data_IF_930073858507
#
_entry.id   IF_930073858507
#
_cell.length_a   1.000
_cell.length_b   1.000
_cell.length_c   1.000
_cell.angle_alpha   90.00
_cell.angle_beta   90.00
_cell.angle_gamma   90.00
#
_symmetry.space_group_name_H-M   'P 1'
#
loop_
_entity.id
_entity.type
_entity.pdbx_description
1 polymer ?
#
# COMPACT_ATOMS: atom_id res chain seq x y z
N UNK A 1 -16.47 -36.16 19.47
CA UNK A 1 -17.06 -34.91 18.94
C UNK A 1 -15.54 -33.47 18.65
N UNK A 2 -14.55 -33.97 19.49
CA UNK A 2 -13.26 -33.54 19.93
C UNK A 2 -12.15 -33.68 18.86
N UNK A 3 -12.30 -34.74 18.22
CA UNK A 3 -11.48 -35.55 17.46
C UNK A 3 -11.45 -35.11 15.95
N UNK A 4 -12.69 -34.59 15.17
CA UNK A 4 -12.91 -34.57 14.21
C UNK A 4 -12.63 -33.38 13.69
N UNK A 5 -12.75 -32.15 14.55
CA UNK A 5 -12.63 -30.82 14.57
C UNK A 5 -10.81 -30.38 15.07
N UNK A 6 -10.08 -31.37 15.49
CA UNK A 6 -8.83 -31.18 15.84
C UNK A 6 -8.49 -31.76 14.14
N UNK A 7 -8.83 -33.08 13.59
CA UNK A 7 -8.02 -33.37 12.82
C UNK A 7 -8.48 -32.05 11.40
N UNK A 8 -9.39 -31.66 11.05
CA UNK A 8 -9.93 -30.59 10.69
C UNK A 8 -8.84 -28.91 10.50
N UNK A 9 -8.33 -29.09 11.44
CA UNK A 9 -7.27 -27.87 12.09
C UNK A 9 -6.16 -28.76 11.39
N UNK A 10 -5.32 -29.43 12.31
CA UNK A 10 -4.40 -30.29 11.54
C UNK A 10 -4.42 -30.22 9.42
N UNK A 11 -5.92 -30.78 9.24
CA UNK A 11 -6.25 -30.95 7.93
C UNK A 11 -5.72 -29.73 7.43
N UNK A 12 -6.20 -28.41 7.68
CA UNK A 12 -5.69 -27.00 7.47
C UNK A 12 -4.05 -26.48 7.69
N UNK A 13 -3.68 -27.32 8.38
CA UNK A 13 -2.11 -26.98 8.25
C UNK A 13 -1.58 -28.04 7.47
N UNK A 14 -2.30 -28.91 6.91
CA UNK A 14 -2.04 -30.19 5.79
C UNK A 14 -2.49 -29.54 4.53
N UNK A 15 -3.19 -28.58 4.45
CA UNK A 15 -3.87 -27.98 3.23
C UNK A 15 -2.71 -26.34 3.12
N UNK A 16 -2.65 -25.81 3.91
CA UNK A 16 -1.09 -24.86 3.80
C UNK A 16 -0.03 -25.32 3.07
N UNK A 17 0.43 -26.68 3.89
CA UNK A 17 1.31 -27.62 2.95
C UNK A 17 0.98 -27.83 1.69
N UNK A 18 -0.19 -28.61 1.49
CA UNK A 18 -0.09 -28.99 0.54
C UNK A 18 -0.06 -27.66 -1.17
N UNK A 19 -0.51 -26.42 -0.33
CA UNK A 19 -0.63 -25.57 -1.47
C UNK A 19 0.19 -24.80 -1.82
N UNK A 20 1.70 -24.92 -0.89
CA UNK A 20 3.18 -24.43 -1.39
C UNK A 20 3.62 -25.92 -1.84
N UNK A 21 3.16 -27.35 -1.67
CA UNK A 21 4.32 -28.35 -2.71
C UNK A 21 3.50 -28.21 -4.21
N UNK A 22 1.97 -27.68 -4.24
CA UNK A 22 1.46 -27.97 -5.43
C UNK A 22 2.20 -26.50 -6.25
N UNK A 23 2.27 -25.51 -5.57
CA UNK A 23 2.63 -24.38 -6.48
C UNK A 23 4.25 -25.35 -6.25
N UNK A 24 4.99 -25.37 -5.74
CA UNK A 24 6.51 -25.85 -5.70
C UNK A 24 6.87 -27.33 -7.18
N UNK A 25 5.34 -27.97 -7.75
CA UNK A 25 5.58 -28.65 -8.68
C UNK A 25 5.12 -28.20 -9.82
N UNK A 26 3.71 -26.98 -9.58
CA UNK A 26 3.54 -26.77 -11.02
C UNK A 26 5.10 -25.14 -11.25
N UNK A 27 6.14 -24.51 -10.60
CA UNK A 27 7.28 -24.28 -10.88
C UNK A 27 7.74 -25.24 -11.66
N UNK A 28 7.93 -26.13 -10.88
CA UNK A 28 8.94 -26.83 -11.49
C UNK A 28 8.53 -27.52 -12.79
N UNK A 29 7.47 -27.97 -13.35
CA UNK A 29 6.40 -28.40 -14.25
C UNK A 29 6.70 -27.53 -15.60
N UNK A 30 6.42 -25.49 -15.09
CA UNK A 30 6.75 -24.28 -15.41
C UNK A 30 7.60 -23.64 -16.40
N UNK A 31 9.16 -24.62 -15.51
CA UNK A 31 10.34 -24.49 -15.52
C UNK A 31 10.51 -24.16 -16.87
N UNK A 32 10.02 -24.59 -17.67
CA UNK A 32 9.88 -24.98 -19.58
C UNK A 32 9.07 -23.14 -19.61
N UNK A 33 9.35 -22.36 -19.53
CA UNK A 33 8.74 -21.09 -20.06
C UNK A 33 7.29 -20.61 -19.51
N UNK A 34 6.90 -19.82 -18.73
CA UNK A 34 5.65 -19.86 -18.36
C UNK A 34 4.68 -19.11 -19.40
N UNK A 35 3.09 -20.08 -19.61
CA UNK A 35 2.45 -20.41 -20.71
C UNK A 35 2.21 -18.55 -20.65
N UNK A 36 2.13 -18.31 -22.25
CA UNK A 36 1.83 -17.10 -22.78
C UNK A 36 0.26 -17.42 -22.89
N UNK A 37 -0.15 -15.74 -22.25
CA UNK A 37 -1.31 -15.40 -21.65
C UNK A 37 -2.28 -15.61 -22.99
N UNK A 38 -3.55 -16.23 -23.28
CA UNK A 38 -4.60 -15.92 -24.60
C UNK A 38 -5.06 -14.86 -24.26
N UNK A 39 -5.58 -14.31 -25.18
CA UNK A 39 -6.62 -13.04 -25.63
C UNK A 39 -7.87 -13.99 -24.58
N UNK A 40 -8.37 -15.02 -24.52
CA UNK A 40 -9.26 -15.47 -23.72
C UNK A 40 -8.96 -15.81 -21.91
N UNK A 41 -8.21 -16.01 -21.90
CA UNK A 41 -7.49 -15.76 -20.11
C UNK A 41 -7.14 -14.53 -19.64
N UNK A 42 -6.78 -13.69 -20.60
CA UNK A 42 -6.93 -11.70 -20.45
C UNK A 42 -8.36 -11.78 -19.97
N UNK A 43 -9.12 -12.15 -20.61
CA UNK A 43 -10.58 -11.81 -21.07
C UNK A 43 -11.47 -12.50 -19.43
N UNK A 44 -10.90 -13.55 -19.16
CA UNK A 44 -11.67 -14.41 -18.02
C UNK A 44 -11.13 -13.36 -16.84
N UNK A 45 -9.69 -13.35 -17.06
CA UNK A 45 -8.65 -12.23 -15.72
C UNK A 45 -9.70 -10.92 -15.00
N UNK A 46 -9.38 -10.35 -16.45
CA UNK A 46 -10.39 -9.05 -16.42
C UNK A 46 -11.86 -9.12 -15.98
N UNK A 47 -13.02 -9.81 -16.59
CA UNK A 47 -14.19 -10.10 -15.75
C UNK A 47 -14.29 -10.56 -14.40
N UNK A 48 -13.19 -10.97 -13.94
CA UNK A 48 -12.83 -11.77 -12.31
C UNK A 48 -12.32 -10.09 -11.63
N UNK A 49 -11.32 -9.73 -12.46
CA UNK A 49 -11.03 -8.82 -11.19
C UNK A 49 -11.65 -7.92 -10.23
N UNK A 50 -12.92 -7.15 -11.36
CA UNK A 50 -13.81 -5.62 -10.91
C UNK A 50 -14.98 -6.45 -10.14
N UNK A 51 -15.50 -7.66 -10.31
CA UNK A 51 -16.79 -8.00 -9.30
C UNK A 51 -15.80 -8.87 -8.16
N UNK A 52 -14.58 -9.08 -8.09
CA UNK A 52 -13.67 -9.20 -6.66
C UNK A 52 -12.81 -8.07 -6.29
N UNK A 53 -12.92 -7.14 -6.86
CA UNK A 53 -12.53 -5.46 -6.23
C UNK A 53 -13.62 -5.43 -5.61
N UNK A 54 -14.90 -5.75 -5.62
CA UNK A 54 -16.02 -4.98 -4.76
C UNK A 54 -15.99 -6.77 -3.61
N UNK A 55 -15.95 -7.50 -3.99
CA UNK A 55 -15.95 -8.47 -3.16
C UNK A 55 -15.04 -8.52 -2.02
N UNK A 56 -13.60 -8.17 -2.36
CA UNK A 56 -13.05 -7.70 -1.49
C UNK A 56 -12.62 -6.53 -0.64
N UNK A 57 -13.56 -5.12 -0.66
CA UNK A 57 -14.02 -4.02 -0.30
C UNK A 57 -13.19 -3.40 -0.32
N UNK A 58 -12.64 -3.17 -1.71
CA UNK A 58 -11.18 -2.18 -2.64
C UNK A 58 -11.54 -1.08 -1.98
N UNK A 59 -12.18 -0.59 -2.18
CA UNK A 59 -13.31 1.00 -1.80
C UNK A 59 -12.59 1.77 -0.54
N UNK A 60 -13.19 0.76 0.54
CA UNK A 60 -13.16 0.77 1.81
C UNK A 60 -11.56 0.40 2.31
N UNK A 61 -10.72 -0.19 1.81
CA UNK A 61 -9.20 -0.33 2.23
C UNK A 61 -8.61 0.48 1.60
N UNK A 62 -9.07 1.49 -0.06
CA UNK A 62 -8.50 2.59 -0.20
C UNK A 62 -8.66 4.05 0.77
N UNK A 63 -9.71 3.43 1.30
CA UNK A 63 -10.24 4.94 2.03
C UNK A 63 -9.57 4.71 3.33
N UNK A 64 -9.54 3.57 4.60
CA UNK A 64 -7.96 3.79 4.83
C UNK A 64 -7.20 3.79 4.97
N UNK A 65 -6.55 3.20 3.43
CA UNK A 65 -5.33 3.81 3.17
C UNK A 65 -5.06 5.34 2.37
N UNK A 66 -5.44 5.68 2.06
CA UNK A 66 -6.05 7.69 1.99
C UNK A 66 -5.61 8.06 3.69
N UNK A 67 -6.49 7.77 4.73
CA UNK A 67 -6.58 8.08 6.05
C UNK A 67 -5.00 8.55 6.44
N UNK A 68 -4.30 6.97 6.14
CA UNK A 68 -2.89 6.66 6.50
C UNK A 68 -1.82 7.50 5.56
N UNK A 69 -2.33 8.01 4.27
CA UNK A 69 -1.58 8.51 3.21
C UNK A 69 -1.51 9.89 3.77
N UNK A 70 -2.35 10.61 4.62
CA UNK A 70 -2.75 11.96 4.96
C UNK A 70 -1.83 12.42 6.10
N UNK A 71 -1.98 10.86 7.37
CA UNK A 71 -1.37 11.05 8.68
C UNK A 71 0.24 11.25 8.21
N UNK A 72 0.88 10.30 7.44
CA UNK A 72 2.09 10.73 6.91
C UNK A 72 2.67 11.82 6.44
N UNK A 73 1.78 12.60 6.14
CA UNK A 73 2.19 14.02 5.29
C UNK A 73 2.82 15.03 6.20
N UNK A 74 2.13 15.10 7.57
CA UNK A 74 2.69 15.72 8.76
C UNK A 74 4.20 15.09 9.15
N UNK A 75 4.40 14.47 9.42
CA UNK A 75 6.07 13.72 9.55
C UNK A 75 6.78 14.22 8.66
N UNK A 76 6.46 14.14 7.04
CA UNK A 76 7.28 14.02 6.10
C UNK A 76 7.91 15.83 6.11
N UNK A 77 6.37 16.41 6.02
CA UNK A 77 6.36 17.77 6.00
C UNK A 77 7.51 18.84 7.09
N UNK A 78 7.79 18.08 7.78
CA UNK A 78 8.61 18.00 9.34
C UNK A 78 10.41 17.98 9.11
N UNK A 79 9.95 16.87 8.10
CA UNK A 79 11.28 16.28 7.94
C UNK A 79 12.02 16.85 6.65
N UNK A 80 11.26 17.34 5.89
CA UNK A 80 11.50 18.42 4.62
C UNK A 80 11.99 19.95 5.01
N UNK A 81 11.00 20.31 5.82
CA UNK A 81 11.38 21.58 6.39
C UNK A 81 12.87 21.82 7.18
N UNK A 82 12.90 20.90 8.17
CA UNK A 82 13.75 20.95 8.77
C UNK A 82 15.45 20.72 8.32
N UNK A 83 15.32 19.65 6.86
CA UNK A 83 16.22 19.59 5.92
C UNK A 83 16.80 21.16 5.43
N UNK A 84 15.57 21.85 5.08
CA UNK A 84 15.87 22.95 4.00
C UNK A 84 16.38 24.04 5.52
N UNK A 85 16.21 24.21 6.68
CA UNK A 85 16.51 24.87 7.80
C UNK A 85 18.48 24.20 8.06
N UNK A 86 18.55 23.15 8.06
CA UNK A 86 19.83 22.77 8.02
C UNK A 86 20.78 23.13 7.12
N UNK A 87 20.12 22.54 5.88
CA UNK A 87 21.19 23.18 4.47
C UNK A 87 21.04 24.44 4.00
N UNK A 88 19.88 25.34 4.51
CA UNK A 88 19.40 26.72 3.93
C UNK A 88 20.42 28.23 4.65
N UNK A 89 19.90 28.93 4.05
CA UNK A 89 20.57 30.38 4.48
C UNK A 89 19.17 30.45 5.37
N UNK A 90 18.46 30.64 6.72
CA UNK A 90 17.50 30.55 7.11
C UNK A 90 16.35 31.23 6.36
N UNK A 91 16.34 32.33 6.28
CA UNK A 91 15.47 33.89 5.59
C UNK A 91 15.47 33.71 3.91
N UNK A 92 16.44 33.23 3.65
CA UNK A 92 16.10 32.78 2.19
C UNK A 92 15.31 31.19 2.02
N UNK A 93 15.82 30.24 2.53
CA UNK A 93 14.90 29.21 2.60
C UNK A 93 13.54 29.33 2.59
N UNK A 94 13.36 29.93 4.15
CA UNK A 94 12.02 30.69 4.34
C UNK A 94 10.90 30.85 3.14
N UNK A 95 11.69 32.10 2.17
CA UNK A 95 11.20 32.48 1.28
C UNK A 95 10.96 31.92 -0.28
N UNK A 96 11.88 30.91 0.16
CA UNK A 96 11.89 29.58 -0.65
C UNK A 96 10.86 29.15 -1.01
N UNK A 97 10.71 28.26 0.52
CA UNK A 97 9.13 27.17 0.67
C UNK A 97 8.37 28.32 0.72
N UNK A 98 7.87 29.69 1.13
CA UNK A 98 6.58 30.45 1.44
C UNK A 98 6.49 30.63 -0.81
N UNK A 99 7.22 31.03 -1.31
CA UNK A 99 7.16 31.40 -2.93
C UNK A 99 6.50 29.81 -3.25
N UNK A 100 7.09 28.54 -3.30
CA UNK A 100 6.48 26.64 -3.59
C UNK A 100 4.95 27.13 -3.32
N UNK A 101 4.81 27.19 -1.91
CA UNK A 101 3.37 27.00 -0.98
C UNK A 101 2.89 28.30 -2.16
N UNK A 102 3.03 29.19 -2.22
CA UNK A 102 1.91 30.12 -3.12
C UNK A 102 1.88 29.78 -3.96
N UNK A 103 3.02 29.32 -4.99
CA UNK A 103 2.13 28.87 -6.19
C UNK A 103 1.52 26.92 -6.08
N UNK A 104 1.82 27.00 -4.95
CA UNK A 104 1.02 25.72 -4.87
C UNK A 104 -0.63 24.93 -4.60
N UNK A 105 -0.49 26.18 -3.40
CA UNK A 105 -1.64 25.71 -2.31
C UNK A 105 -2.43 27.60 -1.89
N UNK A 106 -3.56 27.11 -1.90
CA UNK A 106 -4.18 28.82 -1.46
C UNK A 106 -3.66 29.49 -0.13
N UNK A 107 -3.83 30.66 -0.02
CA UNK A 107 -2.86 31.60 0.74
C UNK A 107 -3.35 31.65 1.81
N UNK A 108 -4.55 31.26 2.56
CA UNK A 108 -5.01 30.87 3.59
C UNK A 108 -4.16 29.47 4.18
N UNK A 109 -3.68 28.66 3.74
CA UNK A 109 -2.70 27.37 3.62
C UNK A 109 -1.66 27.76 4.19
N UNK A 110 -1.11 28.59 3.19
CA UNK A 110 0.42 29.69 3.47
C UNK A 110 0.74 29.74 4.60
N UNK A 111 -0.47 30.97 4.60
CA UNK A 111 -0.72 31.66 5.83
C UNK A 111 -0.31 30.78 7.59
N UNK A 112 -1.26 29.35 7.62
CA UNK A 112 -1.39 29.00 8.49
C UNK A 112 0.04 28.13 8.69
N UNK A 113 0.80 27.67 7.09
CA UNK A 113 2.33 26.72 7.43
C UNK A 113 3.10 27.84 7.92
N UNK A 114 3.31 28.86 7.85
CA UNK A 114 4.12 30.38 8.13
C UNK A 114 4.91 29.94 9.29
N UNK A 115 4.05 30.15 10.65
CA UNK A 115 4.89 29.98 11.88
C UNK A 115 5.58 28.90 12.51
N UNK A 116 4.67 27.57 11.49
CA UNK A 116 5.48 26.30 11.68
C UNK A 116 6.77 26.15 11.03
N UNK A 117 6.66 27.10 9.75
CA UNK A 117 7.86 26.39 9.01
C UNK A 117 9.40 27.60 9.89
N UNK A 118 8.50 28.94 9.66
CA UNK A 118 9.62 29.93 10.47
C UNK A 118 10.21 29.31 11.82
N UNK A 119 9.38 28.83 12.66
CA UNK A 119 9.67 28.43 13.63
C UNK A 119 10.87 27.26 13.88
N UNK A 120 10.51 26.19 12.43
CA UNK A 120 11.37 24.94 12.55
C UNK A 120 12.77 25.50 11.73
N UNK A 121 12.65 26.68 11.09
CA UNK A 121 13.98 26.83 10.29
C UNK A 121 15.04 27.93 11.23
N UNK A 122 14.40 28.56 12.16
CA UNK A 122 15.41 29.91 13.18
C UNK A 122 15.42 29.15 14.41
N UNK A 123 15.30 28.06 14.69
CA UNK A 123 15.63 27.49 16.32
C UNK A 123 16.78 26.70 15.88
N UNK A 124 17.92 26.40 17.20
CA UNK A 124 18.61 25.30 17.13
C UNK A 124 18.53 24.16 17.51
N UNK A 125 16.60 24.06 17.61
CA UNK A 125 16.30 22.85 17.10
C UNK A 125 15.86 21.94 16.17
N UNK A 126 16.69 22.47 14.91
CA UNK A 126 16.32 21.71 13.73
C UNK A 126 16.75 20.16 13.76
N UNK A 127 18.19 19.94 14.30
CA UNK A 127 18.60 18.72 13.69
C UNK A 127 17.56 18.07 15.27
N UNK A 128 16.87 18.61 16.07
CA UNK A 128 16.23 17.37 17.13
C UNK A 128 14.90 17.01 15.83
N UNK A 129 14.25 18.40 15.32
CA UNK A 129 13.29 18.17 14.51
C UNK A 129 13.50 17.65 13.42
N UNK A 130 14.41 17.11 12.63
CA UNK A 130 15.18 16.56 12.24
C UNK A 130 14.68 15.23 12.17
N UNK A 131 15.39 14.37 13.18
CA UNK A 131 15.25 12.99 13.44
C UNK A 131 13.91 12.58 14.13
N UNK A 132 13.58 13.51 14.82
CA UNK A 132 11.96 13.41 15.47
C UNK A 132 11.28 13.39 14.29
N UNK A 133 11.21 14.20 13.11
CA UNK A 133 10.65 13.79 11.87
C UNK A 133 11.13 13.08 11.33
N UNK A 134 12.39 11.88 10.69
CA UNK A 134 12.08 11.17 10.62
C UNK A 134 11.84 9.79 11.02
N UNK A 135 11.68 9.73 12.30
CA UNK A 135 11.12 8.84 13.02
C UNK A 135 9.33 8.75 13.07
N UNK A 136 9.28 9.85 12.86
CA UNK A 136 7.65 9.97 12.57
C UNK A 136 7.18 9.42 11.04
N UNK A 137 7.94 9.89 10.43
CA UNK A 137 7.26 9.26 8.67
C UNK A 137 8.27 8.09 8.40
N UNK A 138 9.05 7.98 8.66
CA UNK A 138 9.12 6.43 9.31
C UNK A 138 7.91 5.12 9.83
N UNK A 139 7.47 5.75 10.83
CA UNK A 139 6.50 5.14 11.94
C UNK A 139 5.45 5.34 11.22
N UNK A 140 4.75 6.37 10.32
CA UNK A 140 3.42 6.71 9.82
C UNK A 140 3.54 6.39 8.39
N UNK A 141 4.15 6.21 8.05
CA UNK A 141 4.59 5.83 6.28
C UNK A 141 4.66 4.11 6.72
N UNK A 142 5.35 3.84 7.34
CA UNK A 142 5.57 1.89 7.56
C UNK A 142 3.70 1.74 8.07
N UNK A 143 2.83 2.25 8.90
CA UNK A 143 1.32 2.04 9.31
C UNK A 143 0.67 2.12 7.49
N UNK A 144 1.03 3.37 6.54
CA UNK A 144 0.44 3.07 5.15
C UNK A 144 0.87 1.96 5.02
N UNK A 145 2.15 1.75 4.20
CA UNK A 145 2.78 0.05 3.76
C UNK A 145 2.32 -1.02 4.83
N UNK A 146 1.81 -0.93 5.68
CA UNK A 146 1.28 -1.72 6.52
C UNK A 146 -0.11 -2.07 6.23
N UNK A 147 -0.63 -0.99 5.95
CA UNK A 147 -2.54 -1.39 5.34
C UNK A 147 -1.96 -1.35 3.86
N UNK A 148 -1.36 -1.44 3.17
CA UNK A 148 -1.43 -1.50 1.97
C UNK A 148 -0.94 -3.09 1.68
N UNK A 149 -0.15 -3.57 3.00
CA UNK A 149 0.03 -4.96 2.74
C UNK A 149 -1.14 -5.90 3.17
N UNK A 150 -1.64 -5.49 4.01
CA UNK A 150 -3.17 -6.54 4.19
C UNK A 150 -4.10 -6.05 3.53
N UNK A 151 -4.06 -5.18 2.46
CA UNK A 151 -4.78 -4.95 1.34
C UNK A 151 -4.78 -6.11 0.22
N UNK A 152 -3.75 -5.95 0.41
CA UNK A 152 -2.74 -6.84 -0.71
C UNK A 152 -3.10 -8.53 -0.30
N UNK A 153 -3.26 -8.63 1.02
CA UNK A 153 -3.01 -10.16 1.44
C UNK A 153 -4.73 -10.63 1.50
N UNK A 154 -5.63 -9.23 1.57
CA UNK A 154 -7.03 -9.68 1.37
C UNK A 154 -7.02 -9.81 -0.55
N UNK A 155 -6.45 -9.31 -1.11
CA UNK A 155 -6.56 -9.53 -2.23
C UNK A 155 -5.57 -11.03 -3.29
N UNK A 156 -5.10 -11.24 -2.04
CA UNK A 156 -4.49 -12.87 -2.48
C UNK A 156 -4.73 -14.08 -1.88
N UNK A 157 -5.92 -13.27 -0.99
CA UNK A 157 -6.75 -14.63 0.04
C UNK A 157 -5.90 -15.38 1.23
N UNK A 158 -5.05 -14.70 1.71
CA UNK A 158 -3.65 -15.49 2.57
C UNK A 158 -3.69 -14.27 3.77
N UNK A 159 -3.41 -14.65 4.50
CA UNK A 159 -3.37 -14.64 6.25
C UNK A 159 -1.92 -14.00 6.21
N UNK A 160 -1.79 -12.86 7.32
CA UNK A 160 -0.19 -12.21 7.32
C UNK A 160 0.40 -13.27 8.59
N UNK A 161 1.49 -13.67 8.07
CA UNK A 161 2.32 -14.92 8.94
C UNK A 161 3.45 -14.45 9.49
N UNK A 162 3.84 -12.97 9.28
CA UNK A 162 5.52 -12.52 9.74
C UNK A 162 4.46 -12.03 11.57
N UNK A 163 5.91 -12.37 11.93
CA UNK A 163 5.72 -11.87 13.58
C UNK A 163 5.44 -10.04 13.54
N UNK A 164 4.75 -9.70 14.63
CA UNK A 164 4.67 -8.48 14.62
C UNK A 164 6.12 -7.25 14.90
N UNK A 165 7.25 -7.50 15.13
CA UNK A 165 8.60 -7.09 15.23
C UNK A 165 8.99 -6.72 13.46
N UNK A 166 9.29 -8.43 13.38
CA UNK A 166 9.68 -8.59 11.75
C UNK A 166 8.79 -7.79 10.88
N UNK A 167 7.32 -8.06 11.05
CA UNK A 167 6.77 -7.28 10.19
C UNK A 167 6.95 -6.08 10.07
N UNK A 168 6.99 -5.03 11.29
CA UNK A 168 7.33 -3.55 11.88
C UNK A 168 8.69 -3.32 10.85
N UNK A 169 9.69 -3.77 11.32
CA UNK A 169 11.22 -3.64 10.78
C UNK A 169 11.27 -3.59 8.89
N UNK A 170 10.49 -4.95 8.62
CA UNK A 170 10.76 -4.66 6.97
C UNK A 170 9.82 -3.73 6.38
N UNK A 171 8.96 -3.37 7.04
CA UNK A 171 7.73 -2.33 6.97
C UNK A 171 8.55 -0.42 6.81
N UNK A 172 8.65 -0.19 7.71
CA UNK A 172 9.65 0.57 8.10
C UNK A 172 11.30 0.77 6.83
N UNK A 173 11.78 0.22 6.50
CA UNK A 173 12.87 -0.77 6.00
C UNK A 173 12.19 -0.06 4.25
N UNK A 174 11.17 -0.75 3.70
CA UNK A 174 10.89 -0.33 2.78
C UNK A 174 10.00 0.67 2.73
N UNK A 175 9.50 1.76 3.67
CA UNK A 175 9.26 2.99 4.03
C UNK A 175 10.41 3.89 3.53
N UNK A 176 11.48 3.48 4.12
CA UNK A 176 12.92 4.37 3.91
C UNK A 176 12.69 4.43 2.78
N UNK A 177 13.05 3.25 1.75
CA UNK A 177 13.50 3.30 0.57
C UNK A 177 12.39 3.75 -0.51
N UNK A 178 11.16 3.97 0.10
CA UNK A 178 10.07 4.59 -0.70
C UNK A 178 10.06 6.45 -0.71
N UNK A 179 10.69 6.28 0.34
CA UNK A 179 10.94 8.06 0.91
C UNK A 179 12.35 8.26 0.60
N UNK A 180 13.17 7.37 -0.02
CA UNK A 180 14.34 7.96 -0.87
C UNK A 180 13.89 7.89 -2.68
N UNK A 181 13.37 7.13 -2.94
CA UNK A 181 12.83 7.50 -4.58
C UNK A 181 11.81 8.17 -4.49
N UNK A 182 10.87 8.66 -3.26
CA UNK A 182 10.11 9.93 -3.98
C UNK A 182 10.98 11.34 -3.70
N UNK A 183 11.86 11.00 -2.71
CA UNK A 183 12.93 12.61 -2.30
C UNK A 183 13.58 12.61 -4.08
N UNK A 184 14.13 11.26 -4.61
CA UNK A 184 14.70 10.99 -5.94
C UNK A 184 13.46 12.00 -6.96
N UNK A 185 12.29 11.50 -7.11
CA UNK A 185 11.74 11.87 -8.19
C UNK A 185 11.20 13.65 -7.72
N UNK A 186 11.51 14.25 -6.53
CA UNK A 186 11.04 15.25 -6.37
C UNK A 186 12.40 16.07 -6.66
N UNK A 187 13.95 16.09 -6.39
CA UNK A 187 15.08 16.30 -6.93
C UNK A 187 14.65 16.11 -8.74
N UNK A 188 14.32 15.62 -9.32
CA UNK A 188 13.98 15.56 -11.06
C UNK A 188 12.76 16.23 -11.09
N UNK A 189 11.75 16.70 -10.57
CA UNK A 189 10.59 17.21 -10.66
C UNK A 189 11.48 19.05 -10.74
N UNK A 190 12.12 19.31 -9.84
CA UNK A 190 12.73 20.48 -9.11
C UNK A 190 13.66 21.30 -10.07
N UNK A 191 14.48 20.14 -10.58
CA UNK A 191 15.80 20.17 -11.62
C UNK A 191 14.85 20.72 -13.01
N UNK A 192 14.36 21.64 -13.03
CA UNK A 192 13.54 22.06 -14.22
C UNK A 192 14.10 23.39 -14.02
N UNK A 193 13.71 23.53 -16.05
CA UNK A 193 14.00 25.62 -16.57
C UNK A 193 15.12 26.16 -16.01
N UNK A 194 15.01 27.53 -15.56
CA UNK A 194 16.08 28.51 -14.67
C UNK A 194 17.01 27.67 -13.81
N UNK A 195 16.73 26.97 -13.35
CA UNK A 195 17.56 25.96 -11.71
C UNK A 195 18.44 25.17 -12.82
N UNK A 196 17.88 24.24 -13.64
CA UNK A 196 18.62 23.29 -14.43
C UNK A 196 19.77 23.53 -14.99
N UNK A 197 19.13 24.79 -15.72
CA UNK A 197 20.50 25.48 -16.74
C UNK A 197 21.29 26.49 -15.71
N UNK A 198 21.17 26.88 -14.66
CA UNK A 198 21.93 27.17 -13.52
C UNK A 198 23.15 26.12 -12.71
N UNK A 199 22.07 25.03 -12.39
CA UNK A 199 23.16 23.63 -12.06
C UNK A 199 23.62 23.22 -12.95
N UNK A 200 23.54 22.93 -14.10
CA UNK A 200 24.22 22.67 -15.17
C UNK A 200 25.29 23.09 -16.07
N UNK A 201 24.99 24.68 -15.59
CA UNK A 201 26.21 25.63 -16.35
C UNK A 201 27.15 25.34 -14.79
N UNK A 202 27.09 25.11 -13.79
CA UNK A 202 27.85 25.51 -12.70
C UNK A 202 28.69 23.74 -12.57
N UNK A 203 28.36 22.82 -13.09
CA UNK A 203 28.95 21.08 -13.16
C UNK A 203 29.82 21.43 -14.74
N UNK A 204 29.56 23.01 -15.33
CA UNK A 204 30.45 22.61 -16.87
C UNK A 204 29.60 21.62 -17.55
N UNK A 205 28.08 21.39 -17.86
CA UNK A 205 27.69 20.55 -19.00
C UNK A 205 27.00 21.71 -19.90
N UNK A 206 27.38 21.46 -21.23
CA UNK A 206 27.02 22.02 -22.38
C UNK A 206 25.38 22.14 -22.41
N UNK A 207 24.61 22.76 -23.43
CA UNK A 207 23.64 22.91 -23.94
C UNK A 207 22.42 21.85 -24.15
N UNK A 208 23.88 20.99 -25.00
CA UNK A 208 23.16 19.51 -25.63
C UNK A 208 22.89 18.47 -24.12
N UNK A 209 23.58 18.57 -22.80
CA UNK A 209 23.18 17.72 -21.58
C UNK A 209 22.14 18.37 -20.89
N UNK A 210 21.21 19.64 -21.31
CA UNK A 210 20.47 20.23 -20.63
C UNK A 210 19.26 19.71 -21.62
N UNK A 211 19.38 19.95 -23.14
CA UNK A 211 18.40 19.21 -23.89
C UNK A 211 18.39 17.48 -24.04
N UNK A 212 19.10 17.08 -23.52
CA UNK A 212 18.86 15.40 -23.06
C UNK A 212 18.18 15.54 -21.90
N UNK A 213 18.28 15.98 -20.78
CA UNK A 213 17.73 16.26 -19.37
C UNK A 213 16.39 16.64 -19.75
N UNK A 214 16.12 17.48 -20.21
CA UNK A 214 14.47 17.78 -20.45
C UNK A 214 13.84 16.34 -21.07
N UNK A 215 14.81 15.74 -21.85
CA UNK A 215 13.78 14.62 -22.73
C UNK A 215 13.67 13.37 -21.20
N UNK A 216 14.67 13.39 -21.02
CA UNK A 216 15.28 12.26 -20.06
C UNK A 216 14.08 12.32 -18.83
N UNK A 217 13.75 13.42 -17.95
CA UNK A 217 13.60 13.23 -16.88
C UNK A 217 11.81 12.51 -17.11
N UNK A 218 10.91 12.84 -17.59
CA UNK A 218 10.13 12.22 -17.96
C UNK A 218 10.00 10.37 -17.88
N UNK A 219 10.59 9.91 -18.89
CA UNK A 219 10.52 8.85 -18.55
C UNK A 219 11.43 8.48 -17.04
N UNK A 220 12.26 9.00 -16.62
CA UNK A 220 12.76 8.69 -15.11
C UNK A 220 11.78 8.72 -14.31
N UNK A 221 10.99 9.47 -14.25
CA UNK A 221 10.01 9.98 -13.32
C UNK A 221 9.20 8.79 -13.12
N UNK A 222 8.55 8.37 -14.40
CA UNK A 222 7.28 7.14 -15.00
C UNK A 222 8.29 5.91 -14.42
N UNK A 223 9.68 5.73 -14.48
CA UNK A 223 10.58 4.39 -13.68
C UNK A 223 10.51 4.07 -12.72
N UNK A 224 10.47 5.46 -11.68
CA UNK A 224 10.25 6.05 -10.68
C UNK A 224 9.11 5.51 -10.00
N UNK A 225 8.08 5.44 -10.48
CA UNK A 225 6.89 5.07 -10.38
C UNK A 225 6.58 4.14 -10.59
N UNK A 226 6.87 3.41 -11.54
CA UNK A 226 6.82 1.69 -11.48
C UNK A 226 7.60 1.17 -10.56
N UNK A 227 8.84 2.11 -10.21
CA UNK A 227 9.22 0.99 -9.38
C UNK A 227 9.19 1.12 -7.59
N UNK A 228 8.31 2.02 -7.70
CA UNK A 228 7.70 2.29 -6.24
C UNK A 228 6.17 1.54 -6.38
N UNK A 229 5.55 1.54 -7.23
CA UNK A 229 4.21 0.43 -7.46
C UNK A 229 4.73 -1.13 -7.47
N UNK A 230 6.07 -1.15 -7.70
CA UNK A 230 6.35 -2.73 -8.16
C UNK A 230 6.81 -2.95 -6.82
N UNK A 231 7.83 -2.15 -6.13
CA UNK A 231 7.93 -2.67 -4.87
C UNK A 231 6.99 -2.64 -3.79
N UNK A 232 5.78 -2.24 -3.71
CA UNK A 232 4.76 -2.11 -3.45
C UNK A 232 4.09 -3.64 -3.49
N UNK A 233 3.97 -3.95 -4.69
CA UNK A 233 3.13 -5.08 -5.11
C UNK A 233 3.95 -6.40 -4.80
N UNK A 234 5.05 -6.20 -4.50
CA UNK A 234 6.06 -7.54 -4.48
C UNK A 234 6.45 -7.54 -2.91
N UNK A 235 6.76 -6.79 -1.86
CA UNK A 235 7.59 -6.69 -0.78
C UNK A 235 6.57 -6.88 0.25
N UNK A 236 5.20 -6.11 0.24
CA UNK A 236 4.05 -5.93 0.86
C UNK A 236 3.33 -7.17 1.12
N UNK A 237 2.47 -8.20 0.32
CA UNK A 237 1.75 -9.42 0.38
C UNK A 237 2.57 -10.00 1.22
N UNK A 238 2.24 -10.74 2.27
CA UNK A 238 2.67 -12.20 2.64
C UNK A 238 2.60 -13.80 1.56
N UNK A 239 3.30 -13.14 0.37
CA UNK A 239 2.79 -14.20 -0.77
C UNK A 239 4.50 -14.21 -1.47
N UNK A 240 4.89 -15.34 -1.97
CA UNK A 240 6.16 -15.71 -2.46
C UNK A 240 5.69 -15.51 -4.16
N UNK A 241 5.67 -14.29 -4.64
CA UNK A 241 5.83 -14.47 -5.34
C UNK A 241 7.25 -14.91 -6.96
N UNK A 242 7.19 -15.63 -8.00
CA UNK A 242 7.81 -16.05 -8.71
C UNK A 242 9.54 -15.44 -8.89
N UNK A 243 8.80 -13.95 -9.91
CA UNK A 243 9.60 -13.04 -10.73
C UNK A 243 8.89 -12.05 -9.90
N UNK A 244 10.00 -11.15 -9.88
CA UNK A 244 10.28 -9.29 -9.62
C UNK A 244 9.54 -8.62 -11.14
N UNK A 245 8.54 -8.02 -11.41
CA UNK A 245 8.10 -7.39 -12.30
C UNK A 245 8.08 -5.47 -12.36
N UNK A 246 8.97 -5.16 -12.44
CA UNK A 246 8.53 -3.87 -12.56
C UNK A 246 7.87 -3.24 -13.33
N UNK A 247 7.34 -3.94 -14.60
CA UNK A 247 6.38 -3.17 -15.50
C UNK A 247 5.38 -4.87 -15.84
N UNK A 248 4.11 -4.88 -14.34
CA UNK A 248 2.88 -5.65 -14.71
C UNK A 248 1.81 -4.83 -15.29
N UNK A 249 1.08 -5.83 -15.85
CA UNK A 249 -0.10 -5.23 -16.38
C UNK A 249 -0.97 -4.29 -15.26
N UNK A 250 -0.79 -4.61 -14.17
CA UNK A 250 -1.19 -4.02 -12.76
C UNK A 250 -1.28 -2.75 -12.65
N UNK A 251 0.57 -2.72 -12.95
CA UNK A 251 1.37 -1.22 -12.98
C UNK A 251 1.00 -0.62 -13.42
N UNK A 252 0.76 -0.96 -14.91
CA UNK A 252 0.30 -0.10 -15.90
C UNK A 252 -0.92 0.23 -15.75
N UNK A 253 -1.99 -0.20 -15.41
CA UNK A 253 -3.65 0.15 -15.11
C UNK A 253 -3.23 0.63 -14.03
N UNK A 254 -3.02 0.92 -12.49
CA UNK A 254 -2.64 1.75 -11.79
C UNK A 254 -2.46 3.15 -12.12
N UNK A 255 -1.17 3.01 -12.86
CA UNK A 255 -0.63 4.45 -13.34
C UNK A 255 -1.48 5.19 -14.21
N UNK A 256 -2.26 4.78 -15.02
CA UNK A 256 -3.25 4.95 -16.34
C UNK A 256 -4.58 5.78 -15.32
N UNK A 257 -5.10 4.57 -14.92
CA UNK A 257 -6.03 5.48 -13.93
C UNK A 257 -6.62 6.21 -12.85
N UNK A 258 -5.24 6.04 -11.73
CA UNK A 258 -4.26 7.21 -11.48
C UNK A 258 -4.23 8.69 -12.32
N UNK A 259 -3.66 8.89 -13.41
CA UNK A 259 -3.83 9.98 -13.88
C UNK A 259 -4.39 10.53 -15.16
N UNK A 260 -5.11 9.71 -15.69
CA UNK A 260 -6.45 9.76 -16.04
C UNK A 260 -7.43 10.26 -14.53
N UNK A 261 -7.81 9.92 -13.39
CA UNK A 261 -8.38 10.24 -12.49
C UNK A 261 -7.75 11.72 -12.13
N UNK A 262 -6.03 12.00 -12.31
CA UNK A 262 -5.92 13.40 -11.57
C UNK A 262 -6.49 14.25 -12.89
N UNK A 263 -6.25 13.89 -13.89
CA UNK A 263 -6.69 14.67 -15.29
C UNK A 263 -8.18 15.11 -15.12
N UNK A 264 -9.00 14.27 -15.27
CA UNK A 264 -10.62 14.07 -15.07
C UNK A 264 -10.82 15.32 -13.72
N UNK A 265 -10.08 15.12 -12.55
CA UNK A 265 -10.24 15.56 -11.11
C UNK A 265 -9.78 17.16 -11.66
N UNK A 266 -8.67 17.24 -11.98
CA UNK A 266 -8.31 18.73 -12.70
C UNK A 266 -8.89 19.20 -13.04
N UNK A 267 -9.77 19.09 -14.10
CA UNK A 267 -10.49 19.45 -15.59
C UNK A 267 -11.92 19.72 -14.77
N UNK A 268 -12.48 18.52 -13.63
CA UNK A 268 -13.62 19.27 -12.97
C UNK A 268 -13.41 20.09 -11.44
N UNK A 269 -12.27 20.64 -11.20
CA UNK A 269 -11.61 21.84 -10.46
C UNK A 269 -11.54 22.84 -11.16
N UNK A 270 -11.00 23.26 -12.03
CA UNK A 270 -11.09 24.22 -13.13
C UNK A 270 -12.42 24.94 -13.20
N UNK A 271 -13.11 23.86 -14.05
CA UNK A 271 -14.43 24.51 -14.72
C UNK A 271 -15.91 24.89 -13.46
N UNK A 272 -15.47 23.97 -12.35
CA UNK A 272 -16.10 24.37 -11.30
C UNK A 272 -15.71 24.80 -9.77
N UNK A 273 -15.39 26.08 -10.19
CA UNK A 273 -13.91 27.01 -8.96
C UNK A 273 -15.04 27.50 -8.49
N UNK A 274 -16.10 27.97 -8.18
CA UNK A 274 -16.84 28.66 -7.91
C UNK A 274 -17.43 28.07 -6.53
N UNK A 275 -16.37 26.90 -5.76
CA UNK A 275 -16.68 26.23 -4.76
C UNK A 275 -15.63 26.90 -3.76
N UNK A 276 -15.11 27.93 -4.43
CA UNK A 276 -14.20 29.17 -3.28
C UNK A 276 -15.20 29.62 -2.48
N UNK A 277 -16.08 30.30 -2.88
CA UNK A 277 -17.02 31.41 -2.39
C UNK A 277 -17.51 30.52 -0.93
N UNK A 278 -17.90 29.21 -1.19
CA UNK A 278 -18.69 28.42 -0.16
C UNK A 278 -17.79 27.84 1.21
N UNK A 279 -16.77 27.33 0.20
CA UNK A 279 -16.09 26.36 1.10
C UNK A 279 -14.60 26.59 1.76
N UNK A 280 -13.97 27.30 0.95
CA UNK A 280 -13.13 28.48 1.11
C UNK A 280 -11.81 27.24 0.66
N UNK A 281 -10.98 27.18 1.91
CA UNK A 281 -9.71 26.56 1.93
C UNK A 281 -10.06 25.02 2.44
N UNK A 282 -11.49 24.35 2.65
CA UNK A 282 -11.99 23.22 3.03
C UNK A 282 -12.09 22.74 1.49
N UNK A 283 -12.12 23.72 0.54
CA UNK A 283 -12.60 22.45 -0.65
C UNK A 283 -11.21 22.36 -1.10
N UNK A 284 -9.74 23.00 -0.91
CA UNK A 284 -8.31 22.71 -0.92
C UNK A 284 -8.46 21.27 -0.80
N UNK A 285 -8.90 20.61 0.70
CA UNK A 285 -8.53 19.46 1.47
C UNK A 285 -9.87 18.52 0.67
N UNK A 286 -10.71 18.81 0.69
CA UNK A 286 -11.70 17.53 0.45
C UNK A 286 -11.29 17.21 -1.54
N UNK A 287 -10.25 18.14 -2.23
CA UNK A 287 -10.26 17.49 -3.07
C UNK A 287 -8.92 16.74 -3.41
N UNK A 288 -7.78 17.17 -2.14
CA UNK A 288 -6.72 16.66 -2.21
C UNK A 288 -6.70 14.93 -1.45
N UNK A 289 -7.70 14.84 -0.81
CA UNK A 289 -8.35 13.72 -0.13
C UNK A 289 -9.28 12.59 -1.17
N UNK A 290 -9.59 13.06 -2.30
CA UNK A 290 -10.30 12.59 -2.82
C UNK A 290 -9.23 11.65 -4.03
N UNK A 291 -8.25 12.96 -4.31
CA UNK A 291 -7.11 12.68 -5.29
C UNK A 291 -6.41 11.76 -4.62
N UNK A 292 -6.23 11.52 -3.75
CA UNK A 292 -5.37 10.43 -3.03
C UNK A 292 -5.99 9.08 -2.93
N UNK A 293 -7.67 9.14 -2.30
CA UNK A 293 -8.67 8.45 -2.91
C UNK A 293 -8.41 7.12 -4.06
N UNK A 294 -8.56 8.25 -5.09
CA UNK A 294 -8.93 7.83 -6.86
C UNK A 294 -7.04 6.93 -6.45
N UNK A 295 -6.32 7.34 -6.27
CA UNK A 295 -4.75 6.92 -6.41
C UNK A 295 -5.08 5.18 -5.71
N UNK A 296 -5.34 5.36 -4.61
CA UNK A 296 -5.11 4.16 -3.71
C UNK A 296 -6.48 3.73 -4.81
N UNK A 297 -7.56 3.51 -4.98
CA UNK A 297 -8.29 2.68 -5.25
C UNK A 297 -7.27 1.87 -7.05
N UNK A 298 -6.66 3.26 -7.74
CA UNK A 298 -6.41 2.36 -8.93
C UNK A 298 -5.41 1.95 -8.55
N UNK A 299 -3.98 1.98 -7.42
CA UNK A 299 -3.09 0.78 -7.53
C UNK A 299 -3.76 -0.38 -6.61
N UNK A 300 -4.97 -0.42 -6.10
CA UNK A 300 -5.90 -1.78 -5.78
C UNK A 300 -6.45 -2.60 -6.70
N UNK A 301 -7.08 -1.57 -7.88
CA UNK A 301 -7.36 -2.14 -8.97
C UNK A 301 -6.21 -2.73 -9.65
N UNK A 302 -5.32 -2.20 -9.51
CA UNK A 302 -3.86 -2.27 -10.53
C UNK A 302 -3.67 -4.24 -9.65
N UNK A 303 -3.55 -4.42 -9.05
CA UNK A 303 -2.96 -5.44 -8.00
C UNK A 303 -4.07 -6.27 -7.79
N UNK A 304 -5.14 -6.26 -8.07
CA UNK A 304 -6.73 -7.11 -8.80
C UNK A 304 -6.49 -7.68 -9.97
N UNK A 305 -5.83 -7.17 -10.89
CA UNK A 305 -5.80 -7.51 -12.46
C UNK A 305 -4.40 -8.39 -12.32
N UNK A 306 -3.13 -8.29 -11.63
CA UNK A 306 -2.33 -8.78 -11.35
C UNK A 306 -2.16 -9.81 -10.74
N UNK A 307 -3.09 -10.24 -9.90
CA UNK A 307 -3.20 -11.36 -8.96
C UNK A 307 -4.32 -12.20 -10.09
N UNK A 308 -5.53 -11.65 -10.55
CA UNK A 308 -6.23 -12.15 -11.80
C UNK A 308 -5.40 -12.87 -12.68
N UNK A 309 -4.37 -12.29 -13.09
CA UNK A 309 -3.75 -12.60 -14.48
C UNK A 309 -3.14 -13.71 -13.90
N UNK A 310 -2.16 -13.73 -12.93
CA UNK A 310 -1.65 -14.88 -12.03
C UNK A 310 -2.28 -16.20 -12.29
N UNK A 311 -3.75 -16.00 -11.80
CA UNK A 311 -4.59 -17.20 -11.70
C UNK A 311 -4.85 -17.91 -12.98
N UNK A 312 -5.00 -16.81 -14.08
CA UNK A 312 -5.14 -16.95 -15.58
C UNK A 312 -3.97 -17.68 -15.60
N UNK A 313 -2.48 -17.10 -15.37
CA UNK A 313 -1.27 -18.08 -15.76
C UNK A 313 -1.23 -19.91 -14.85
N UNK A 314 -2.12 -20.28 -13.44
CA UNK A 314 -1.42 -21.09 -12.89
C UNK A 314 -2.70 -22.17 -13.65
N UNK A 315 -3.92 -21.68 -14.14
CA UNK A 315 -4.85 -22.30 -15.13
C UNK A 315 -3.99 -22.95 -15.91
N UNK A 316 -3.69 -21.94 -17.23
CA UNK A 316 -3.12 -22.18 -18.09
C UNK A 316 -1.70 -23.39 -17.97
N UNK A 317 -1.19 -23.62 -16.59
CA UNK A 317 -0.43 -24.38 -16.60
C UNK A 317 -0.74 -25.77 -15.65
N UNK A 318 -2.41 -26.23 -15.42
CA UNK A 318 -3.23 -27.10 -14.83
C UNK A 318 -3.15 -27.25 -13.48
N UNK A 319 -2.90 -25.95 -13.06
CA UNK A 319 -2.88 -25.80 -11.44
C UNK A 319 -3.99 -25.73 -11.35
N UNK A 320 -4.85 -26.25 -10.15
CA UNK A 320 -6.48 -26.00 -9.68
C UNK A 320 -6.25 -24.57 -9.18
N UNK A 321 -6.96 -23.51 -9.90
CA UNK A 321 -6.79 -22.33 -9.27
C UNK A 321 -7.95 -21.83 -9.55
N UNK A 322 -9.61 -22.34 -9.37
CA UNK A 322 -10.21 -21.98 -10.12
C UNK A 322 -11.21 -20.86 -8.71
N UNK A 323 -11.49 -21.61 -7.29
CA UNK A 323 -11.54 -21.10 -6.71
C UNK A 323 -10.55 -19.77 -5.79
N UNK A 324 -8.93 -20.48 -5.25
CA UNK A 324 -8.26 -19.81 -4.96
C UNK A 324 -7.01 -19.91 -5.48
N UNK A 325 -6.05 -18.88 -5.40
CA UNK A 325 -4.92 -18.76 -5.97
C UNK A 325 -3.81 -19.50 -4.88
N UNK A 326 -3.35 -20.83 -5.07
CA UNK A 326 -2.37 -21.38 -4.35
C UNK A 326 -0.79 -20.64 -4.55
N UNK A 327 -0.69 -19.66 -3.75
CA UNK A 327 0.69 -19.19 -3.62
C UNK A 327 1.38 -19.97 -2.14
N UNK A 328 2.54 -19.80 -2.42
CA UNK A 328 3.27 -20.59 -0.59
C UNK A 328 3.40 -18.76 -0.12
N UNK A 329 3.40 -18.58 1.61
CA UNK A 329 3.33 -17.88 2.47
C UNK A 329 5.07 -17.77 2.46
N UNK A 330 5.58 -16.14 2.34
CA UNK A 330 6.60 -15.75 2.78
C UNK A 330 7.05 -16.06 3.91
N UNK A 331 5.90 -16.58 5.19
CA UNK A 331 6.24 -16.55 6.38
C UNK A 331 5.13 -16.87 7.01
N UNK A 332 4.78 -18.24 7.53
CA UNK A 332 3.62 -19.01 8.02
C UNK A 332 3.20 -18.64 9.58
N UNK A 333 4.84 -18.55 10.41
CA UNK A 333 4.93 -18.35 11.54
C UNK A 333 3.44 -17.91 12.65
N UNK A 334 2.90 -16.72 12.42
CA UNK A 334 2.14 -16.09 12.54
C UNK A 334 0.67 -16.75 12.52
N UNK A 335 0.22 -17.48 10.99
CA UNK A 335 -0.80 -18.17 10.75
C UNK A 335 -0.67 -19.10 11.42
N UNK A 336 0.28 -19.95 12.05
CA UNK A 336 0.40 -21.19 12.62
C UNK A 336 -0.54 -21.18 13.55
N UNK A 337 0.56 -19.93 14.89
CA UNK A 337 0.15 -19.56 15.93
C UNK A 337 -1.10 -19.20 16.17
N UNK A 338 -1.88 -18.72 15.11
CA UNK A 338 -3.18 -17.87 15.66
C UNK A 338 -4.00 -19.32 15.39
N UNK A 339 -3.76 -20.17 14.36
CA UNK A 339 -4.61 -21.44 14.29
C UNK A 339 -4.86 -22.39 15.55
N UNK A 340 -3.38 -22.57 16.19
CA UNK A 340 -3.52 -23.13 17.53
C UNK A 340 -4.27 -22.66 18.70
N UNK A 341 -4.09 -21.15 18.69
CA UNK A 341 -4.67 -20.54 19.63
C UNK A 341 -6.24 -20.53 19.51
N UNK A 342 -6.80 -20.22 18.22
CA UNK A 342 -7.64 -20.66 17.92
C UNK A 342 -8.71 -22.33 17.86
N UNK A 343 -8.14 -23.21 17.78
CA UNK A 343 -8.43 -24.30 17.84
C UNK A 343 -8.01 -24.75 19.60
N UNK A 344 -7.64 -24.07 20.47
CA UNK A 344 -7.52 -23.95 21.81
C UNK A 344 -9.33 -23.35 22.49
N UNK A 345 -9.89 -22.36 22.00
CA UNK A 345 -10.80 -21.38 22.32
C UNK A 345 -12.02 -22.17 21.70
N UNK A 346 -11.92 -22.77 20.45
CA UNK A 346 -13.18 -23.61 19.92
C UNK A 346 -12.96 -24.86 20.95
N UNK A 347 -11.88 -25.62 21.50
CA UNK A 347 -12.34 -26.84 22.41
C UNK A 347 -12.72 -26.42 23.29
N UNK A 348 -12.18 -25.12 24.22
CA UNK A 348 -13.12 -24.33 25.42
C UNK A 348 -14.28 -24.20 25.31
N UNK A 349 -14.80 -23.49 24.14
CA UNK A 349 -16.26 -23.38 23.53
C UNK A 349 -16.78 -24.59 23.64
N UNK A 350 -16.65 -25.49 23.42
CA UNK A 350 -17.31 -26.86 23.61
C UNK A 350 -16.81 -27.75 24.37
N UNK A 351 -16.55 -27.17 25.49
CA UNK A 351 -16.60 -27.72 27.11
C UNK A 351 -17.29 -26.83 27.60
N UNK A 352 -17.68 -25.43 27.29
CA UNK A 352 -19.01 -24.83 27.75
C UNK A 352 -20.09 -25.30 27.91
N UNK A 353 -20.14 -25.07 26.21
CA UNK A 353 -21.61 -26.07 25.67
C UNK A 353 -21.77 -27.43 26.39
N UNK A 354 -21.28 -28.11 26.33
CA UNK A 354 -21.41 -29.47 27.03
C UNK A 354 -21.95 -29.55 28.49
N UNK A 355 -21.09 -28.66 29.13
CA UNK A 355 -21.31 -28.24 30.80
C UNK A 355 -22.75 -27.70 31.16
N UNK A 356 -23.14 -26.79 30.00
CA UNK A 356 -24.30 -26.57 30.29
C UNK A 356 -25.80 -27.15 29.23
N UNK A 357 -25.19 -27.66 28.49
CA UNK A 357 -26.52 -29.02 28.28
C UNK A 357 -26.32 -30.10 29.47
N UNK A 358 -25.20 -30.78 29.78
CA UNK A 358 -25.50 -31.87 31.60
C UNK A 358 -26.37 -30.98 32.57
N UNK A 359 -25.77 -29.22 32.50
CA UNK A 359 -26.78 -28.44 33.71
C UNK A 359 -28.25 -28.45 33.00
N UNK A 360 -28.52 -29.07 31.72
CA UNK A 360 -30.12 -28.73 31.39
C UNK A 360 -30.43 -29.77 31.90
N UNK A 361 -29.98 -31.04 31.32
CA UNK A 361 -30.65 -32.60 31.61
C UNK A 361 -30.83 -32.86 32.85
N UNK A 362 -29.69 -32.12 34.07
CA UNK A 362 -29.87 -32.78 35.32
C UNK A 362 -30.84 -31.83 36.29
N UNK A 363 -31.34 -30.36 35.43
CA UNK A 363 -32.21 -29.53 36.33
C UNK A 363 -34.00 -30.17 35.29
N UNK A 364 -34.34 -30.84 34.63
CA UNK A 364 -35.06 -31.47 34.10
C UNK A 364 -35.01 -32.65 34.31
N UNK A 365 -33.86 -33.55 35.16
CA UNK A 365 -34.13 -34.49 35.54
C UNK A 365 -34.85 -34.38 36.89
N UNK A 366 -34.00 -33.60 37.58
CA UNK A 366 -34.84 -33.13 39.09
C UNK A 366 -36.13 -32.57 39.20
N UNK A 367 -36.86 -31.99 38.01
CA UNK A 367 -37.98 -31.55 38.08
C UNK A 367 -39.16 -32.29 37.69
N UNK A 368 -38.69 -33.35 37.29
CA UNK A 368 -39.28 -34.76 36.87
C UNK A 368 -39.79 -35.53 37.92
N UNK A 369 -38.62 -35.39 39.05
CA UNK A 369 -38.80 -36.42 39.93
C UNK A 369 -39.16 -35.46 41.51
N UNK A 370 -39.80 -34.35 40.94
CA UNK A 370 -40.26 -33.25 41.90
C UNK A 370 -41.89 -33.57 41.56
N UNK A 371 -42.34 -33.56 40.73
CA UNK A 371 -43.64 -34.02 40.02
C UNK A 371 -44.16 -35.53 39.88
N UNK A 372 -43.70 -36.32 40.40
CA UNK A 372 -43.92 -37.59 40.12
C UNK A 372 -44.00 -38.33 42.32
#
# INVERSE_FOLDING_TARGET
>A
MTDARAAELIAGDETLHRHGIDYLRAKEESAAAPPKLTRRSIVYALRRALPKFNNDFCMDLASGLTYHAVFSLFPIMIVLVSLLGIFGRGDETIQAIMQLLNDSVPQTTVEFLRGPVEGLVRTDIAGFALVAGLFGALWSGGTYVNSFGRALNRIYNVNEGRSFLRRRLVFMALTALLIVLMFCAAIILTLTGGIAENVFKAIGLGDFSLTLWKLLKWPALLAIVMLVIGILYQFTPNVRRPHFRFLSPGTIVAIVVTSAGGWGFSFYASHFANYNVTYGSLAGAIIFLFLIWISNNALLLGAEIDSELLRARLLLSGVEAEEEIPLPLRDATAVIKAHRSRAKLVATGAQLRHEADDAAESAKAAEQLATA
#
